data_IF_414936792870
#
_entry.id   IF_414936792870
#
_cell.length_a   1.000
_cell.length_b   1.000
_cell.length_c   1.000
_cell.angle_alpha   90.00
_cell.angle_beta   90.00
_cell.angle_gamma   90.00
#
_symmetry.space_group_name_H-M   'P 1'
#
loop_
_entity.id
_entity.type
_entity.pdbx_description
1 polymer ?
#
# COMPACT_ATOMS: atom_id res chain seq x y z
N UNK A 1 10.13 -28.33 -16.97
CA UNK A 1 8.43 -28.35 -16.67
C UNK A 1 8.12 -27.35 -16.27
N UNK A 2 7.80 -25.98 -16.99
CA UNK A 2 7.61 -24.62 -15.78
C UNK A 2 6.08 -23.93 -15.94
N UNK A 3 5.39 -24.97 -16.88
CA UNK A 3 3.70 -25.04 -17.47
C UNK A 3 2.95 -24.27 -16.05
N UNK A 4 2.88 -25.19 -14.94
CA UNK A 4 1.63 -24.85 -14.22
C UNK A 4 1.38 -23.33 -13.08
N UNK A 5 3.21 -22.97 -12.67
CA UNK A 5 2.90 -21.40 -12.22
C UNK A 5 2.36 -20.27 -13.03
N UNK A 6 2.84 -20.41 -14.57
CA UNK A 6 2.42 -19.59 -15.48
C UNK A 6 1.44 -19.28 -15.86
N UNK A 7 0.08 -20.77 -15.72
CA UNK A 7 -0.90 -21.02 -16.00
C UNK A 7 -1.99 -20.62 -14.88
N UNK A 8 -1.59 -20.37 -13.71
CA UNK A 8 -1.96 -19.67 -12.39
C UNK A 8 -1.59 -18.27 -12.30
N UNK A 9 -0.51 -17.56 -12.80
CA UNK A 9 -0.37 -16.24 -13.17
C UNK A 9 -1.42 -15.57 -14.03
N UNK A 10 -1.13 -16.16 -15.07
CA UNK A 10 -2.17 -15.58 -16.12
C UNK A 10 -4.05 -15.64 -15.95
N UNK A 11 -3.97 -16.68 -15.13
CA UNK A 11 -5.70 -16.92 -14.78
C UNK A 11 -5.89 -15.88 -13.46
N UNK A 12 -5.20 -15.29 -12.67
CA UNK A 12 -5.07 -14.65 -11.67
C UNK A 12 -5.39 -13.04 -12.47
N UNK A 13 -4.32 -12.88 -13.43
CA UNK A 13 -4.52 -11.78 -14.44
C UNK A 13 -5.57 -11.75 -15.17
N UNK A 14 -6.24 -12.50 -15.98
CA UNK A 14 -7.27 -12.56 -16.68
C UNK A 14 -8.74 -12.45 -15.61
N UNK A 15 -9.27 -12.95 -14.18
CA UNK A 15 -9.81 -12.85 -13.27
C UNK A 15 -9.74 -11.34 -12.90
N UNK A 16 -8.44 -10.40 -12.79
CA UNK A 16 -8.02 -9.10 -12.20
C UNK A 16 -8.74 -8.19 -13.38
N UNK A 17 -8.20 -8.82 -14.64
CA UNK A 17 -8.61 -7.59 -15.66
C UNK A 17 -10.34 -7.83 -16.03
N UNK A 18 -11.30 -9.07 -15.76
CA UNK A 18 -12.35 -9.19 -15.72
C UNK A 18 -12.94 -8.51 -14.52
N UNK A 19 -12.56 -7.53 -13.80
CA UNK A 19 -12.59 -7.28 -12.71
C UNK A 19 -13.21 -8.00 -11.22
N UNK A 20 -12.93 -9.02 -11.75
CA UNK A 20 -13.83 -10.58 -10.69
C UNK A 20 -12.61 -10.43 -9.30
N UNK A 21 -13.35 -10.88 -8.06
CA UNK A 21 -12.65 -10.92 -6.94
C UNK A 21 -11.66 -12.42 -7.30
N UNK A 22 -10.67 -12.08 -6.61
CA UNK A 22 -10.04 -13.12 -6.19
C UNK A 22 -10.31 -14.31 -5.07
N UNK A 23 -10.23 -15.46 -5.53
CA UNK A 23 -10.43 -16.46 -4.19
C UNK A 23 -9.68 -16.74 -3.33
N UNK A 24 -9.93 -17.49 -2.32
CA UNK A 24 -8.71 -18.41 -1.31
C UNK A 24 -8.05 -18.58 -2.27
N UNK A 25 -7.25 -19.73 -3.01
CA UNK A 25 -6.48 -20.28 -3.79
C UNK A 25 -5.80 -19.23 -4.59
N UNK A 26 -6.19 -18.17 -4.87
CA UNK A 26 -5.62 -17.61 -5.65
C UNK A 26 -4.62 -16.44 -4.71
N UNK A 27 -5.06 -16.03 -3.48
CA UNK A 27 -4.82 -15.57 -2.38
C UNK A 27 -3.30 -15.94 -1.98
N UNK A 28 -3.32 -17.80 -1.96
CA UNK A 28 -2.73 -18.54 -1.30
C UNK A 28 -1.29 -18.04 -1.96
N UNK A 29 -1.96 -18.69 -3.41
CA UNK A 29 -0.60 -18.61 -4.96
C UNK A 29 0.14 -17.32 -5.18
N UNK A 30 -0.73 -16.05 -4.79
CA UNK A 30 -0.31 -14.75 -4.74
C UNK A 30 0.67 -14.48 -3.62
N UNK A 31 0.88 -15.36 -2.19
CA UNK A 31 1.94 -15.15 -1.24
C UNK A 31 2.82 -16.48 -1.16
N UNK A 32 2.76 -17.41 -1.69
CA UNK A 32 3.43 -18.38 -2.88
C UNK A 32 4.76 -17.51 -3.65
N UNK A 33 3.88 -16.48 -4.15
CA UNK A 33 4.71 -15.87 -5.69
C UNK A 33 6.00 -15.75 -5.18
N UNK A 34 7.47 -15.94 -5.37
CA UNK A 34 8.67 -15.07 -5.49
C UNK A 34 9.01 -13.99 -6.31
N UNK A 35 7.97 -13.83 -7.51
CA UNK A 35 8.02 -12.84 -8.37
C UNK A 35 7.40 -10.88 -7.76
N UNK A 36 8.53 -10.31 -6.89
CA UNK A 36 7.66 -9.15 -6.63
C UNK A 36 7.57 -8.24 -7.17
N UNK A 37 8.35 -8.33 -8.63
CA UNK A 37 8.24 -7.46 -9.64
C UNK A 37 6.48 -7.50 -10.71
N UNK A 38 6.34 -8.49 -10.74
CA UNK A 38 5.23 -8.92 -10.82
C UNK A 38 3.86 -8.65 -10.23
N UNK A 39 4.23 -8.87 -8.80
CA UNK A 39 3.10 -8.83 -7.83
C UNK A 39 2.66 -7.32 -7.60
N UNK A 40 3.79 -6.72 -7.57
CA UNK A 40 4.23 -5.02 -7.43
C UNK A 40 3.21 -4.00 -8.60
N UNK A 41 3.86 -4.83 -9.95
CA UNK A 41 3.09 -4.35 -11.28
C UNK A 41 1.64 -4.58 -11.10
N UNK A 42 1.23 -5.36 -10.69
CA UNK A 42 -0.51 -6.19 -10.59
C UNK A 42 -1.27 -4.99 -9.77
N UNK A 43 -0.64 -5.06 -8.49
CA UNK A 43 -1.18 -4.18 -7.68
C UNK A 43 -1.20 -2.17 -7.74
N UNK A 44 0.29 -2.41 -8.34
CA UNK A 44 0.17 -0.68 -8.98
C UNK A 44 -0.49 -0.22 -9.67
N UNK A 45 -0.82 -1.21 -10.60
CA UNK A 45 -1.67 -0.96 -12.05
C UNK A 45 -3.25 -1.29 -11.52
N UNK A 46 -3.67 -1.50 -10.58
CA UNK A 46 -4.91 -1.70 -9.58
C UNK A 46 -5.38 -0.68 -8.76
N UNK A 47 -4.40 -0.36 -8.09
CA UNK A 47 -4.08 1.55 -7.71
C UNK A 47 -4.19 2.53 -8.53
N UNK A 48 -3.24 2.80 -9.26
CA UNK A 48 -3.56 3.86 -10.44
C UNK A 48 -5.05 3.61 -11.41
N UNK A 49 -5.74 2.57 -11.59
CA UNK A 49 -6.97 2.69 -11.63
C UNK A 49 -8.41 3.04 -11.38
N UNK A 50 -7.92 3.00 -9.74
CA UNK A 50 -8.68 3.55 -8.89
C UNK A 50 -8.38 5.22 -8.31
N UNK A 51 -7.04 5.65 -8.50
CA UNK A 51 -6.72 6.55 -7.98
C UNK A 51 -6.36 7.74 -8.60
N UNK A 52 -5.49 7.08 -10.08
CA UNK A 52 -4.70 7.58 -11.11
C UNK A 52 -3.03 8.30 -10.22
N UNK A 53 -2.53 8.90 -10.09
CA UNK A 53 -1.51 9.30 -9.63
C UNK A 53 -1.74 9.99 -8.23
N UNK A 54 -2.81 10.20 -7.83
CA UNK A 54 -2.94 10.50 -6.61
C UNK A 54 -2.66 9.81 -5.57
N UNK A 55 -1.84 10.11 -4.57
CA UNK A 55 -1.52 9.74 -3.15
C UNK A 55 -2.13 10.61 -2.08
N UNK A 56 -2.45 9.72 -1.42
CA UNK A 56 -3.04 11.04 -0.13
C UNK A 56 -2.49 10.37 1.16
N UNK A 57 -2.17 11.32 1.68
CA UNK A 57 -1.68 11.39 3.40
C UNK A 57 -3.28 11.69 5.02
N UNK A 58 -3.37 10.98 5.56
CA UNK A 58 -4.00 11.42 6.85
C UNK A 58 -3.18 11.20 7.95
N UNK A 59 -3.16 12.18 8.70
CA UNK A 59 -2.78 12.40 9.91
C UNK A 59 -3.65 12.02 11.15
N UNK A 60 -3.03 10.79 11.69
CA UNK A 60 -3.87 10.17 12.85
C UNK A 60 -3.21 9.50 14.09
N UNK A 61 -3.78 9.64 14.97
CA UNK A 61 -3.74 9.22 16.38
C UNK A 61 -3.31 7.85 16.90
N UNK A 62 -4.30 7.68 16.19
CA UNK A 62 -4.68 5.68 16.47
C UNK A 62 -5.42 5.19 15.15
N UNK A 63 -4.40 4.35 14.15
CA UNK A 63 -5.31 4.39 12.94
C UNK A 63 -6.39 3.05 13.10
N UNK A 64 -6.36 2.29 14.53
CA UNK A 64 -7.99 1.43 14.75
C UNK A 64 -8.88 2.09 15.24
N UNK A 65 -8.48 3.94 15.63
CA UNK A 65 -9.75 4.47 16.29
C UNK A 65 -10.09 5.51 15.35
N UNK A 66 -9.57 5.39 13.87
CA UNK A 66 -10.01 6.46 13.06
C UNK A 66 -11.13 5.56 12.44
N UNK A 67 -12.10 6.59 12.22
CA UNK A 67 -13.44 6.11 11.52
C UNK A 67 -13.21 6.05 9.76
N UNK A 68 -14.07 5.03 9.32
CA UNK A 68 -13.91 4.05 8.36
C UNK A 68 -12.10 3.65 7.97
N UNK A 69 -11.23 3.67 8.69
CA UNK A 69 -10.12 2.58 8.67
C UNK A 69 -10.05 1.49 9.52
N UNK A 70 -10.12 0.66 8.23
CA UNK A 70 -10.25 -1.10 9.55
C UNK A 70 -9.05 -1.55 9.40
N UNK A 71 -8.10 -1.78 10.75
CA UNK A 71 -6.99 -2.13 10.83
C UNK A 71 -6.65 -3.82 10.96
N UNK A 72 -5.62 -4.64 10.22
CA UNK A 72 -5.35 -5.68 10.84
C UNK A 72 -3.83 -5.86 10.86
N UNK A 73 -3.40 -6.51 12.09
CA UNK A 73 -2.19 -6.83 12.80
C UNK A 73 -2.03 -8.14 12.32
N UNK A 74 -1.40 -7.95 11.08
CA UNK A 74 -0.25 -9.40 10.24
C UNK A 74 1.11 -10.11 11.46
N UNK A 75 0.86 -11.16 11.68
CA UNK A 75 1.88 -11.53 12.78
C UNK A 75 3.05 -12.13 11.66
N UNK A 76 4.03 -12.02 12.17
CA UNK A 76 5.80 -12.58 11.82
C UNK A 76 5.62 -13.75 11.15
N UNK A 77 6.04 -14.65 10.32
CA UNK A 77 5.66 -16.27 10.04
C UNK A 77 4.69 -16.68 10.20
N UNK A 78 3.05 -16.19 9.86
CA UNK A 78 2.23 -16.64 9.92
C UNK A 78 1.97 -17.65 8.15
N UNK A 79 1.37 -18.47 8.69
CA UNK A 79 1.13 -19.43 7.22
C UNK A 79 -0.28 -18.62 6.36
N UNK A 80 0.39 -18.39 5.40
CA UNK A 80 -0.16 -17.85 4.06
C UNK A 80 -1.81 -18.32 3.94
N UNK A 81 -2.21 -19.59 4.43
CA UNK A 81 -3.54 -19.96 4.32
C UNK A 81 -4.30 -19.05 5.57
N UNK A 82 -3.86 -19.19 6.89
CA UNK A 82 -4.03 -18.29 7.90
C UNK A 82 -4.37 -17.23 7.92
N UNK A 83 -3.55 -16.03 6.95
CA UNK A 83 -3.80 -14.69 6.50
C UNK A 83 -4.58 -14.41 5.71
N UNK A 84 -5.07 -15.28 4.61
CA UNK A 84 -5.75 -15.96 3.84
C UNK A 84 -7.34 -15.55 4.05
N UNK A 85 -7.79 -16.17 4.99
CA UNK A 85 -8.63 -16.57 6.17
C UNK A 85 -9.21 -15.26 6.72
N UNK A 86 -8.54 -14.76 7.53
CA UNK A 86 -8.65 -13.10 7.85
C UNK A 86 -8.95 -12.20 6.90
N UNK A 87 -7.79 -11.89 5.87
CA UNK A 87 -8.40 -11.10 5.00
C UNK A 87 -9.64 -11.24 4.24
N UNK A 88 -9.89 -12.64 3.94
CA UNK A 88 -11.24 -12.66 3.29
C UNK A 88 -12.52 -12.41 4.66
N UNK A 89 -12.33 -12.50 5.27
CA UNK A 89 -13.03 -12.31 6.49
C UNK A 89 -13.28 -10.57 6.69
N UNK A 90 -12.28 -9.91 6.62
CA UNK A 90 -12.06 -8.50 6.53
C UNK A 90 -12.48 -7.94 5.08
N UNK A 91 -12.42 -8.16 4.05
CA UNK A 91 -12.71 -8.35 2.92
C UNK A 91 -14.28 -7.16 2.44
N UNK A 92 -14.88 -7.99 3.64
CA UNK A 92 -16.44 -7.90 3.20
C UNK A 92 -16.73 -6.85 4.37
N UNK A 93 -15.80 -6.58 5.04
CA UNK A 93 -16.27 -5.61 6.14
C UNK A 93 -16.54 -3.87 5.55
N UNK A 94 -17.60 -3.26 5.96
CA UNK A 94 -17.61 -2.07 5.53
C UNK A 94 -16.51 -0.73 6.15
N UNK A 95 -15.28 -0.54 5.16
CA UNK A 95 -14.31 0.24 5.46
C UNK A 95 -13.81 1.17 3.99
N UNK A 96 -13.42 2.32 4.23
CA UNK A 96 -12.81 3.56 3.05
C UNK A 96 -11.37 3.11 3.12
N UNK A 97 -10.64 2.61 4.20
CA UNK A 97 -9.24 2.86 3.68
C UNK A 97 -9.18 0.89 4.86
N UNK A 98 -8.31 -0.05 4.02
CA UNK A 98 -7.72 -0.95 5.14
C UNK A 98 -6.32 -0.77 5.34
N UNK A 99 -5.82 -1.54 6.52
CA UNK A 99 -4.33 -0.95 6.96
C UNK A 99 -3.92 -1.56 7.46
N UNK A 100 -3.15 -2.49 7.19
CA UNK A 100 -2.32 -3.95 7.55
C UNK A 100 -1.08 -2.81 8.53
N UNK A 101 -0.84 -3.51 9.89
CA UNK A 101 -0.64 -2.92 10.44
C UNK A 101 0.48 -3.97 11.64
N UNK A 102 1.76 -4.32 11.81
CA UNK A 102 2.93 -4.93 12.10
C UNK A 102 2.40 -5.15 13.47
N UNK A 103 2.52 -6.49 14.13
CA UNK A 103 2.27 -7.01 15.32
C UNK A 103 3.61 -6.55 16.08
N UNK A 104 3.87 -6.25 16.88
CA UNK A 104 5.01 -5.81 17.79
C UNK A 104 6.10 -7.47 17.71
N UNK A 105 5.74 -8.31 17.58
CA UNK A 105 6.33 -9.81 17.55
C UNK A 105 6.24 -10.78 17.27
N UNK A 106 6.47 -11.67 16.06
CA UNK A 106 5.89 -12.82 15.71
C UNK A 106 6.31 -13.67 16.81
N UNK A 107 5.99 -14.80 16.64
CA UNK A 107 6.52 -16.28 17.53
C UNK A 107 8.27 -16.14 17.18
N UNK A 108 8.93 -16.30 17.67
CA UNK A 108 10.19 -16.83 18.15
C UNK A 108 11.14 -15.38 18.00
N UNK A 109 10.81 -14.51 17.40
CA UNK A 109 11.33 -13.39 16.98
C UNK A 109 11.89 -13.21 15.86
N UNK A 110 10.68 -13.59 15.34
CA UNK A 110 10.90 -13.43 13.51
C UNK A 110 10.31 -12.06 12.89
N UNK A 111 11.05 -11.43 12.11
CA UNK A 111 11.14 -10.30 12.32
C UNK A 111 10.40 -10.38 10.48
N UNK A 112 9.55 -9.41 9.91
CA UNK A 112 8.73 -9.43 8.88
C UNK A 112 9.68 -8.73 7.47
N UNK A 113 10.65 -9.36 6.89
CA UNK A 113 11.34 -8.81 6.22
C UNK A 113 10.84 -7.68 4.92
N UNK A 114 11.49 -6.44 4.37
CA UNK A 114 10.91 -5.75 3.40
C UNK A 114 10.54 -6.24 1.82
N UNK A 115 10.54 -7.62 1.52
CA UNK A 115 10.14 -8.08 0.86
C UNK A 115 8.65 -8.97 1.19
N UNK A 116 8.75 -9.36 2.47
CA UNK A 116 7.16 -9.57 2.85
C UNK A 116 6.25 -9.08 3.22
N UNK A 117 6.84 -7.76 3.64
CA UNK A 117 5.71 -6.42 3.19
C UNK A 117 5.22 -5.87 2.37
N UNK A 118 6.53 -5.57 1.62
CA UNK A 118 5.76 -5.58 -0.21
C UNK A 118 5.15 -6.58 -0.68
N UNK A 119 5.21 -8.33 -0.34
CA UNK A 119 4.19 -8.89 -1.15
C UNK A 119 2.62 -8.73 0.10
N UNK A 120 2.99 -8.89 1.08
CA UNK A 120 1.65 -8.60 1.68
C UNK A 120 0.87 -7.55 1.42
N UNK A 121 1.05 -6.24 1.56
CA UNK A 121 0.29 -5.03 1.00
C UNK A 121 0.32 -5.62 -0.80
N UNK A 122 0.83 -5.44 -1.31
CA UNK A 122 0.23 -6.28 -3.14
C UNK A 122 -1.20 -7.08 -2.82
N UNK A 123 -0.67 -8.32 -2.28
CA UNK A 123 -1.71 -9.08 -2.33
C UNK A 123 -3.24 -8.59 -1.27
N UNK A 124 -2.80 -7.74 -0.52
CA UNK A 124 -4.27 -6.89 -0.02
C UNK A 124 -4.91 -5.88 -1.21
N UNK A 125 -3.70 -4.87 -1.86
CA UNK A 125 -4.40 -4.18 -2.89
C UNK A 125 -5.02 -5.29 -4.07
N UNK A 126 -4.89 -6.61 -4.15
CA UNK A 126 -5.06 -7.47 -5.05
C UNK A 126 -6.29 -7.85 -4.80
N UNK A 127 -6.24 -8.20 -3.01
CA UNK A 127 -8.18 -8.97 -2.74
C UNK A 127 -9.12 -8.01 -2.29
N UNK A 128 -8.60 -6.95 -1.81
CA UNK A 128 -9.94 -5.96 -1.55
C UNK A 128 -10.21 -5.25 -2.36
N UNK A 129 -11.74 -5.31 -2.98
CA UNK A 129 -12.34 -4.18 -3.64
C UNK A 129 -11.39 -2.79 -3.89
N UNK A 130 -11.88 -2.88 -5.50
CA UNK A 130 -11.31 -1.22 -5.81
C UNK A 130 -11.89 -0.06 -5.09
N UNK A 131 -12.93 0.12 -4.23
CA UNK A 131 -13.44 0.99 -3.63
C UNK A 131 -12.42 1.10 -2.23
N UNK A 132 -11.92 -0.13 -1.84
CA UNK A 132 -11.37 0.43 -0.66
C UNK A 132 -9.71 0.61 -0.42
N UNK A 133 -9.47 1.52 0.15
CA UNK A 133 -8.05 1.98 -0.65
C UNK A 133 -7.13 1.18 0.40
N UNK A 134 -5.97 1.10 0.09
CA UNK A 134 -4.75 0.13 1.08
C UNK A 134 -3.96 1.57 1.74
N UNK A 135 -4.02 1.24 3.23
CA UNK A 135 -3.01 2.09 3.53
C UNK A 135 -2.06 1.45 4.17
N UNK A 136 -0.94 3.09 4.36
CA UNK A 136 0.26 2.27 5.32
C UNK A 136 0.43 3.72 6.19
N UNK A 137 0.95 2.62 7.51
CA UNK A 137 0.66 3.60 8.75
C UNK A 137 2.11 3.93 8.85
N UNK A 138 2.36 4.93 8.87
CA UNK A 138 4.39 5.17 9.16
C UNK A 138 4.99 4.93 10.30
N UNK A 139 4.03 5.28 11.20
CA UNK A 139 4.04 4.57 12.88
C UNK A 139 4.68 3.49 12.85
N UNK A 140 3.88 2.06 12.32
CA UNK A 140 4.35 0.95 12.15
C UNK A 140 5.20 0.18 10.90
N UNK A 141 5.43 1.14 10.19
CA UNK A 141 6.64 0.85 8.83
C UNK A 141 7.53 2.08 8.96
N UNK A 142 8.73 1.54 8.29
CA UNK A 142 9.88 1.96 8.05
C UNK A 142 10.02 3.04 6.67
N UNK A 143 10.51 4.08 6.80
CA UNK A 143 9.93 4.95 5.78
C UNK A 143 10.22 4.59 3.97
N UNK A 144 11.53 4.12 4.70
CA UNK A 144 11.98 3.81 3.22
C UNK A 144 11.37 2.50 2.38
N UNK A 145 10.47 1.76 3.60
CA UNK A 145 9.61 0.31 2.94
C UNK A 145 8.64 1.37 2.74
N UNK A 146 8.17 2.22 3.33
CA UNK A 146 6.82 2.58 2.92
C UNK A 146 6.50 3.92 1.35
N UNK A 147 7.70 4.16 1.49
CA UNK A 147 7.68 4.71 0.20
C UNK A 147 8.10 3.88 -0.90
N UNK A 148 8.46 2.53 -1.40
CA UNK A 148 8.73 1.09 -2.11
C UNK A 148 7.03 1.02 -1.74
N UNK A 149 6.38 0.31 -0.97
CA UNK A 149 4.96 0.44 -1.10
C UNK A 149 3.76 1.25 -1.75
N UNK A 150 4.08 2.26 -1.79
CA UNK A 150 3.38 3.11 -2.83
C UNK A 150 3.28 2.42 -4.33
N UNK A 151 3.99 1.57 -4.95
CA UNK A 151 4.93 0.74 -6.13
C UNK A 151 3.82 -0.62 -5.71
N UNK A 152 3.62 -1.19 -4.63
CA UNK A 152 2.67 -2.34 -4.21
C UNK A 152 1.35 -2.09 -3.68
N UNK A 153 0.64 -1.28 -4.17
CA UNK A 153 -0.81 -0.87 -3.99
C UNK A 153 -1.08 0.17 -2.97
N UNK A 154 -0.21 0.66 -2.24
CA UNK A 154 -0.23 1.66 -1.29
C UNK A 154 -1.06 3.10 -1.78
N UNK A 155 -2.21 3.42 -1.23
CA UNK A 155 -2.48 4.74 -1.77
C UNK A 155 -2.75 5.75 -0.46
N UNK A 156 -2.97 5.67 0.55
CA UNK A 156 -3.19 6.49 1.54
C UNK A 156 -1.79 6.19 2.40
N UNK A 157 -1.42 7.19 3.20
CA UNK A 157 -0.11 7.33 4.08
C UNK A 157 -0.58 7.29 5.49
N UNK A 158 -0.86 6.83 6.53
CA UNK A 158 -1.15 7.31 7.91
C UNK A 158 -0.16 7.72 8.11
N UNK A 159 0.32 9.28 8.81
CA UNK A 159 0.99 9.81 9.26
C UNK A 159 0.92 10.37 11.24
N UNK A 160 2.01 10.17 11.67
CA UNK A 160 1.82 10.43 12.86
C UNK A 160 0.81 11.85 12.79
N UNK A 161 -0.70 12.25 13.81
CA UNK A 161 -0.93 12.94 14.11
C UNK A 161 -0.41 14.81 14.66
N UNK A 162 1.04 14.18 14.90
CA UNK A 162 1.66 14.86 16.16
C UNK A 162 2.97 15.14 15.29
N UNK A 163 3.81 16.55 15.05
CA UNK A 163 5.45 16.51 15.03
C UNK A 163 5.54 16.20 13.23
N UNK A 164 4.64 16.14 12.84
CA UNK A 164 4.91 15.02 11.23
C UNK A 164 5.08 16.64 10.32
N UNK A 165 6.28 16.58 9.73
CA UNK A 165 6.68 17.99 8.47
C UNK A 165 5.48 17.39 7.11
N UNK A 166 4.24 18.07 6.92
CA UNK A 166 3.69 17.73 5.69
C UNK A 166 4.69 18.07 4.43
N UNK A 167 5.71 18.45 4.41
CA UNK A 167 6.03 18.93 2.73
C UNK A 167 6.79 17.66 2.79
N UNK A 168 7.67 17.23 3.60
CA UNK A 168 8.76 15.83 4.07
C UNK A 168 7.88 14.95 3.31
N UNK A 169 5.86 14.69 3.85
CA UNK A 169 5.12 13.53 3.41
C UNK A 169 5.26 13.56 1.95
N UNK A 170 4.75 15.13 0.95
CA UNK A 170 4.14 15.90 -0.19
C UNK A 170 5.80 14.84 -0.77
N UNK A 171 6.96 15.07 -0.85
CA UNK A 171 8.74 14.67 -0.95
C UNK A 171 8.62 13.21 -1.34
N UNK A 172 8.15 12.63 -0.20
CA UNK A 172 8.40 11.30 -0.08
C UNK A 172 7.10 10.75 -1.15
N UNK A 173 5.73 11.27 -1.36
CA UNK A 173 5.15 10.95 -2.67
C UNK A 173 5.33 11.49 -3.90
N UNK A 174 6.34 12.30 -4.36
CA UNK A 174 6.58 12.71 -5.50
C UNK A 174 7.68 11.87 -5.90
N UNK A 175 9.01 11.64 -4.84
CA UNK A 175 10.15 10.99 -5.41
C UNK A 175 9.41 9.46 -5.79
N UNK A 176 8.36 8.84 -5.15
CA UNK A 176 7.69 7.62 -5.73
C UNK A 176 6.63 8.13 -7.03
N UNK A 177 6.52 9.20 -7.50
CA UNK A 177 6.07 9.98 -8.75
C UNK A 177 4.73 9.67 -8.55
N UNK A 178 4.20 10.04 -7.43
CA UNK A 178 2.51 10.60 -7.09
C UNK A 178 2.38 11.63 -7.33
N UNK A 179 0.79 12.09 -6.99
CA UNK A 179 0.59 13.51 -6.48
C UNK A 179 0.15 13.38 -5.51
N UNK A 180 0.66 14.28 -4.26
CA UNK A 180 0.06 14.24 -2.89
C UNK A 180 -1.12 15.35 -2.42
N UNK A 181 -2.09 14.13 -1.34
CA UNK A 181 -3.43 15.05 -1.20
C UNK A 181 -3.33 15.07 0.34
N UNK A 182 -3.52 16.14 1.22
CA UNK A 182 -4.16 16.02 2.40
C UNK A 182 -5.04 15.64 2.66
N UNK A 183 -5.52 15.23 3.96
CA UNK A 183 -6.81 14.67 4.05
C UNK A 183 -6.88 15.09 5.15
N UNK A 184 -8.41 15.06 6.04
CA UNK A 184 -8.67 15.22 7.68
C UNK A 184 -9.57 13.89 7.70
N UNK A 185 -9.63 13.83 8.74
CA UNK A 185 -10.24 12.54 9.55
C UNK A 185 -11.70 12.08 8.81
N UNK A 186 -12.05 12.89 7.92
CA UNK A 186 -13.80 13.21 7.40
C UNK A 186 -13.18 12.54 5.58
N UNK A 187 -11.84 12.40 5.44
CA UNK A 187 -11.48 12.51 4.60
C UNK A 187 -11.89 13.24 3.15
N UNK A 188 -12.29 14.86 3.91
CA UNK A 188 -11.93 15.93 3.10
C UNK A 188 -10.76 16.23 2.88
N UNK A 189 -10.35 16.55 1.16
CA UNK A 189 -9.35 17.24 1.36
C UNK A 189 -8.14 18.82 1.66
N UNK A 190 -8.00 18.79 2.61
CA UNK A 190 -7.52 20.00 3.02
C UNK A 190 -6.54 20.72 2.48
N UNK A 191 -5.54 20.13 1.75
CA UNK A 191 -4.45 20.23 0.35
C UNK A 191 -4.38 19.77 -0.57
N UNK A 192 -3.98 20.19 -1.55
CA UNK A 192 -3.89 19.58 -3.01
C UNK A 192 -2.03 20.22 -3.62
N UNK A 193 -1.10 19.35 -3.87
CA UNK A 193 0.46 19.82 -3.39
C UNK A 193 0.50 19.67 -4.94
N UNK A 194 -0.38 19.31 -5.79
CA UNK A 194 -0.06 18.95 -6.92
C UNK A 194 1.46 18.16 -7.65
N UNK A 195 1.20 17.56 -9.04
CA UNK A 195 2.02 17.18 -8.93
C UNK A 195 3.49 17.76 -9.03
N UNK A 196 4.94 17.06 -9.13
CA UNK A 196 6.20 17.19 -8.52
C UNK A 196 7.08 18.24 -9.97
N UNK A 197 7.28 19.01 -9.69
CA UNK A 197 7.80 20.18 -10.30
C UNK A 197 8.83 19.23 -11.16
N UNK A 198 8.68 19.30 -12.88
CA UNK A 198 9.10 18.25 -13.24
C UNK A 198 11.12 18.73 -13.26
N UNK A 199 12.07 17.67 -13.18
CA UNK A 199 13.24 18.08 -13.33
C UNK A 199 14.15 18.77 -14.18
N UNK A 200 13.22 19.40 -15.37
CA UNK A 200 13.56 20.06 -16.12
C UNK A 200 13.79 21.50 -15.80
N UNK A 201 12.41 21.92 -15.23
CA UNK A 201 12.44 23.05 -14.78
C UNK A 201 13.13 23.62 -13.13
N UNK A 202 13.12 22.65 -12.48
CA UNK A 202 14.39 22.41 -11.09
C UNK A 202 15.65 22.88 -11.46
N UNK A 203 15.84 22.42 -12.54
CA UNK A 203 17.08 22.41 -13.22
C UNK A 203 17.47 23.97 -13.95
N UNK A 204 17.04 24.70 -13.87
CA UNK A 204 16.23 25.67 -14.94
C UNK A 204 16.63 26.92 -13.88
N UNK A 205 16.54 26.40 -12.25
CA UNK A 205 16.15 27.59 -11.18
C UNK A 205 17.81 27.35 -10.82
N UNK A 206 19.07 28.33 -10.04
CA UNK A 206 20.01 28.02 -9.84
C UNK A 206 19.91 27.78 -8.82
N UNK A 207 20.78 26.56 -8.75
CA UNK A 207 20.65 25.90 -7.09
C UNK A 207 21.93 26.53 -6.57
N UNK A 208 21.09 27.33 -5.50
CA UNK A 208 22.06 28.35 -4.40
C UNK A 208 22.80 26.77 -3.39
N UNK A 209 24.48 26.66 -4.35
CA UNK A 209 25.11 26.13 -3.14
C UNK A 209 25.71 27.59 -2.81
N UNK A 210 25.93 27.21 -1.48
CA UNK A 210 26.69 27.89 -0.51
C UNK A 210 25.73 29.39 -0.01
N UNK A 211 25.07 29.00 1.84
CA UNK A 211 25.16 29.92 2.59
C UNK A 211 25.57 29.42 3.75
#
# INVERSE_FOLDING_TARGET
MAAPELSVRADIEARLAAGSRLTADDAVALFGSDDLAWLGGLAHARRVAAAGAVTSYLPVADPAATPQVLTWQYTPGQPAADRVTELLALRDQPTRVFAPVRAAAGPDGHEVSPAEMLKLFAVCRLLFDEAVTIGCDLASHPESTAQLLLDFGVADLLVPADGFDPQHVAELIWDAGGTPVHRDADFGTVRDYGPATPAADRRAEPQSVFT
#
